data_IF_491544692778
#
_entry.id   IF_491544692778
#
_cell.length_a   1.000
_cell.length_b   1.000
_cell.length_c   1.000
_cell.angle_alpha   90.00
_cell.angle_beta   90.00
_cell.angle_gamma   90.00
#
_symmetry.space_group_name_H-M   'P 1'
#
loop_
_entity.id
_entity.type
_entity.pdbx_description
1 polymer ?
#
# COMPACT_ATOMS: atom_id res chain seq x y z
N UNK A 1 -2.83 -15.24 18.86
CA UNK A 1 -3.09 -15.97 17.37
C UNK A 1 -2.00 -15.95 16.26
N UNK A 2 -1.41 -16.60 15.34
CA UNK A 2 -0.05 -16.87 14.16
C UNK A 2 -0.98 -16.59 13.37
N UNK A 3 -0.22 -15.57 12.52
CA UNK A 3 -0.62 -15.68 11.34
C UNK A 3 0.33 -16.23 10.17
N UNK A 4 0.24 -16.69 9.17
CA UNK A 4 1.06 -17.00 7.78
C UNK A 4 1.60 -15.75 7.15
N UNK A 5 2.82 -15.53 7.32
CA UNK A 5 3.69 -14.51 6.72
C UNK A 5 2.89 -14.52 4.69
N UNK A 6 2.17 -13.19 4.47
CA UNK A 6 2.18 -12.70 3.12
C UNK A 6 3.23 -11.69 2.52
N UNK A 7 2.94 -12.19 0.78
CA UNK A 7 4.12 -11.30 0.18
C UNK A 7 3.40 -9.87 0.33
N UNK A 8 4.03 -9.25 0.78
CA UNK A 8 3.76 -7.63 0.87
C UNK A 8 4.75 -7.20 -0.87
N UNK A 9 4.59 -5.88 -1.25
CA UNK A 9 4.77 -5.33 -2.07
C UNK A 9 6.09 -5.07 -1.58
N UNK A 10 7.09 -5.06 -2.73
CA UNK A 10 8.75 -4.75 -1.82
C UNK A 10 9.49 -3.22 -2.33
N UNK A 11 8.27 -3.00 -3.72
CA UNK A 11 8.86 -1.83 -4.48
C UNK A 11 7.76 -0.84 -5.26
N UNK A 12 7.63 0.58 -5.60
CA UNK A 12 6.83 1.31 -6.14
C UNK A 12 7.77 1.69 -7.34
N UNK A 13 7.60 1.16 -8.24
CA UNK A 13 8.27 1.71 -9.69
C UNK A 13 7.71 2.47 -10.45
N UNK A 14 8.36 3.80 -11.02
CA UNK A 14 7.60 4.68 -11.82
C UNK A 14 8.07 4.71 -12.82
N UNK A 15 7.57 4.73 -14.01
CA UNK A 15 7.95 5.09 -15.35
C UNK A 15 7.96 6.49 -15.40
N UNK A 16 9.59 7.04 -15.73
CA UNK A 16 9.68 8.07 -15.50
C UNK A 16 10.31 8.51 -16.70
N UNK A 17 10.10 7.72 -18.06
CA UNK A 17 9.75 8.06 -19.28
C UNK A 17 8.42 8.52 -19.88
N UNK A 18 7.31 8.30 -19.10
CA UNK A 18 6.07 8.97 -19.64
C UNK A 18 5.70 9.97 -18.33
N UNK A 19 6.38 9.82 -17.63
CA UNK A 19 5.73 10.89 -16.30
C UNK A 19 5.84 12.30 -16.49
N UNK A 20 4.64 13.04 -15.89
CA UNK A 20 4.28 14.45 -16.13
C UNK A 20 3.78 14.84 -15.28
N UNK A 21 3.75 16.21 -14.60
CA UNK A 21 2.78 16.74 -13.75
C UNK A 21 1.53 16.52 -13.54
N UNK A 22 0.92 15.95 -15.01
CA UNK A 22 -0.55 15.45 -14.85
C UNK A 22 -0.57 14.54 -15.01
N UNK A 23 0.36 13.52 -15.02
CA UNK A 23 0.43 11.76 -15.59
C UNK A 23 1.85 11.18 -15.12
N UNK A 24 1.12 10.16 -14.43
CA UNK A 24 2.08 9.01 -13.62
C UNK A 24 1.76 7.90 -13.93
N UNK A 25 2.31 6.42 -14.83
CA UNK A 25 2.07 5.57 -14.41
C UNK A 25 2.98 4.94 -13.56
N UNK A 26 2.56 4.27 -12.70
CA UNK A 26 2.89 3.31 -11.35
C UNK A 26 3.49 1.56 -11.23
N UNK A 27 3.86 1.00 -11.49
CA UNK A 27 3.46 -0.36 -11.09
C UNK A 27 4.34 -0.80 -9.47
N UNK A 28 3.18 -1.94 -9.14
CA UNK A 28 3.52 -2.55 -8.11
C UNK A 28 3.36 -3.29 -7.76
N UNK A 29 3.96 -4.24 -6.93
CA UNK A 29 4.22 -5.91 -6.88
C UNK A 29 5.22 -5.94 -6.09
N UNK A 30 5.38 -7.42 -5.84
CA UNK A 30 4.17 -8.62 -6.48
C UNK A 30 3.63 -8.57 -5.44
N UNK A 31 2.22 -8.93 -5.68
CA UNK A 31 1.02 -9.70 -4.52
C UNK A 31 0.43 -10.30 -4.95
N UNK A 32 0.42 -10.93 -4.14
CA UNK A 32 -0.36 -12.64 -3.86
C UNK A 32 -1.30 -12.04 -4.80
N UNK A 33 -1.88 -13.81 -5.74
CA UNK A 33 -2.67 -13.71 -6.63
C UNK A 33 -4.48 -12.98 -5.90
N UNK A 34 -5.18 -11.82 -6.80
CA UNK A 34 -6.23 -11.85 -6.26
C UNK A 34 -5.68 -10.06 -5.85
N UNK A 35 -4.71 -10.05 -4.95
CA UNK A 35 -4.76 -8.92 -3.94
C UNK A 35 -4.48 -7.64 -5.32
N UNK A 36 -4.22 -7.89 -6.22
CA UNK A 36 -3.69 -6.85 -7.48
C UNK A 36 -4.82 -5.87 -7.66
N UNK A 37 -6.11 -7.27 -7.73
CA UNK A 37 -7.26 -6.01 -8.56
C UNK A 37 -8.08 -5.78 -7.51
N UNK A 38 -7.61 -5.99 -6.10
CA UNK A 38 -8.40 -5.49 -5.33
C UNK A 38 -7.73 -4.55 -4.70
N UNK A 39 -6.52 -3.70 -4.60
CA UNK A 39 -5.78 -2.94 -4.29
C UNK A 39 -5.95 -2.23 -5.07
N UNK A 40 -5.98 -2.23 -6.71
CA UNK A 40 -6.00 -1.29 -7.98
C UNK A 40 -7.62 -0.67 -7.86
N UNK A 41 -8.56 -1.63 -7.21
CA UNK A 41 -9.96 -0.68 -6.80
C UNK A 41 -9.84 0.08 -6.07
N UNK A 42 -9.33 -0.13 -4.65
CA UNK A 42 -9.84 0.55 -3.87
C UNK A 42 -8.78 1.68 -4.02
N UNK A 43 -7.91 1.50 -4.64
CA UNK A 43 -6.64 2.96 -4.64
C UNK A 43 -7.63 3.66 -6.00
N UNK A 44 -8.44 3.05 -6.95
CA UNK A 44 -8.81 3.92 -7.53
C UNK A 44 -9.83 5.06 -7.27
N UNK A 45 -10.52 4.21 -6.28
CA UNK A 45 -11.32 4.94 -5.21
C UNK A 45 -11.31 5.78 -4.90
N UNK A 46 -10.66 5.26 -4.03
CA UNK A 46 -9.73 6.19 -2.86
C UNK A 46 -9.36 8.01 -3.97
N UNK A 47 -8.05 7.38 -4.86
CA UNK A 47 -8.35 8.67 -5.58
C UNK A 47 -8.94 9.43 -6.33
N UNK A 48 -10.02 8.99 -7.09
CA UNK A 48 -11.34 9.45 -7.63
C UNK A 48 -11.61 10.42 -6.96
N UNK A 49 -12.57 9.78 -5.37
CA UNK A 49 -13.11 10.58 -4.04
C UNK A 49 -12.48 11.69 -2.99
N UNK A 50 -11.26 11.09 -2.35
CA UNK A 50 -10.87 11.68 -1.50
C UNK A 50 -9.98 12.25 -1.48
N UNK A 51 -8.85 12.44 -2.48
CA UNK A 51 -7.88 13.75 -2.98
C UNK A 51 -8.46 15.29 -2.96
N UNK A 52 -7.82 15.54 -1.76
CA UNK A 52 -8.69 17.16 -1.71
C UNK A 52 -7.99 17.87 -2.74
N UNK A 53 -8.61 19.07 -3.44
CA UNK A 53 -8.36 19.75 -3.84
C UNK A 53 -9.17 21.07 -3.82
N UNK A 54 -8.62 22.55 -4.68
CA UNK A 54 -9.54 23.69 -4.24
C UNK A 54 -10.10 23.86 -5.58
N UNK A 55 -11.28 24.60 -5.28
CA UNK A 55 -12.12 25.11 -5.96
C UNK A 55 -12.92 26.25 -5.48
N UNK A 56 -13.42 27.07 -6.47
CA UNK A 56 -14.42 28.21 -6.10
C UNK A 56 -15.86 28.03 -5.72
N UNK A 57 -15.97 28.64 -4.42
CA UNK A 57 -17.40 28.72 -3.54
C UNK A 57 -18.21 29.27 -4.22
N UNK A 58 -17.94 30.79 -3.75
CA UNK A 58 -18.56 31.93 -3.92
C UNK A 58 -17.83 32.79 -5.50
N UNK A 59 -18.66 33.42 -5.66
CA UNK A 59 -18.62 34.72 -6.87
C UNK A 59 -19.20 35.57 -6.43
N UNK A 60 -18.71 37.22 -6.69
CA UNK A 60 -19.07 38.26 -6.69
C UNK A 60 -18.73 39.17 -7.99
N UNK A 61 -19.82 39.69 -8.62
CA UNK A 61 -19.58 40.31 -9.74
C UNK A 61 -20.24 41.45 -9.54
N UNK A 62 -19.58 42.85 -9.26
CA UNK A 62 -19.47 44.70 -8.76
C UNK A 62 -20.42 44.68 -9.83
N UNK A 63 -21.89 45.31 -9.35
CA UNK A 63 -23.21 45.40 -10.37
C UNK A 63 -24.01 44.70 -10.70
N UNK A 64 -23.78 42.82 -10.10
CA UNK A 64 -24.63 41.92 -10.25
C UNK A 64 -25.29 41.39 -9.04
N UNK A 65 -26.76 41.55 -9.29
CA UNK A 65 -27.16 41.19 -7.90
C UNK A 65 -27.36 39.87 -8.09
N UNK A 66 -27.94 39.01 -9.13
CA UNK A 66 -28.59 37.94 -9.21
C UNK A 66 -28.04 37.01 -10.45
N UNK A 67 -27.99 35.69 -10.50
CA UNK A 67 -27.27 34.88 -11.39
C UNK A 67 -27.83 34.98 -13.12
N UNK A 68 -28.80 35.44 -13.26
CA UNK A 68 -30.09 35.17 -14.21
C UNK A 68 -29.52 36.54 -15.17
N UNK A 69 -28.95 37.59 -14.69
CA UNK A 69 -28.86 38.87 -15.48
C UNK A 69 -27.24 38.73 -16.34
N UNK A 70 -27.35 39.44 -17.62
CA UNK A 70 -25.84 39.55 -18.48
C UNK A 70 -25.09 39.93 -17.24
N UNK A 71 -23.59 40.05 -17.61
CA UNK A 71 -22.85 40.52 -17.05
C UNK A 71 -22.67 42.09 -18.30
N UNK A 72 -22.73 43.32 -17.37
CA UNK A 72 -22.59 44.57 -17.76
C UNK A 72 -21.68 44.80 -18.89
N UNK A 73 -21.33 45.49 -19.96
CA UNK A 73 -20.29 45.74 -20.83
C UNK A 73 -19.46 44.57 -21.14
N UNK A 74 -20.14 43.54 -21.33
CA UNK A 74 -19.06 42.34 -21.82
C UNK A 74 -19.93 41.35 -22.50
N UNK A 75 -19.52 40.38 -23.58
CA UNK A 75 -20.13 39.17 -23.99
C UNK A 75 -20.82 38.01 -23.63
N UNK A 76 -20.80 38.21 -22.55
CA UNK A 76 -20.85 36.76 -21.65
C UNK A 76 -21.81 37.05 -20.79
N UNK A 77 -22.98 35.75 -20.69
CA UNK A 77 -23.59 35.83 -19.25
C UNK A 77 -23.12 35.26 -17.79
N UNK A 78 -24.16 35.59 -16.91
CA UNK A 78 -23.16 35.29 -15.49
C UNK A 78 -22.98 33.61 -15.71
N UNK A 79 -23.84 32.60 -16.30
CA UNK A 79 -23.98 31.42 -16.13
C UNK A 79 -22.82 30.98 -17.20
N UNK A 80 -22.54 31.67 -18.30
CA UNK A 80 -21.28 31.19 -19.41
C UNK A 80 -19.80 31.63 -18.26
N UNK A 81 -19.46 32.48 -17.55
CA UNK A 81 -18.22 32.77 -16.77
C UNK A 81 -18.40 31.72 -15.42
N UNK A 82 -20.05 31.58 -14.92
CA UNK A 82 -19.36 30.28 -13.76
C UNK A 82 -19.07 28.80 -14.55
N UNK A 83 -19.58 28.65 -15.72
CA UNK A 83 -19.29 27.32 -16.21
C UNK A 83 -17.47 27.20 -16.52
N UNK A 84 -17.05 28.59 -16.83
CA UNK A 84 -15.79 28.62 -16.76
C UNK A 84 -14.76 29.34 -15.68
N UNK A 85 -15.43 29.42 -14.74
CA UNK A 85 -15.00 29.50 -13.07
C UNK A 85 -14.19 28.14 -13.07
N UNK A 86 -16.31 27.12 -13.01
CA UNK A 86 -15.56 25.73 -13.19
C UNK A 86 -14.77 24.73 -13.54
N UNK A 87 -14.02 25.35 -14.72
CA UNK A 87 -12.25 24.77 -15.10
C UNK A 87 -11.23 25.54 -14.48
N UNK A 88 -11.33 26.17 -13.67
CA UNK A 88 -10.53 26.50 -13.27
C UNK A 88 -9.29 25.16 -12.16
N UNK A 89 -8.11 25.58 -12.90
CA UNK A 89 -7.02 24.43 -11.47
C UNK A 89 -6.31 25.43 -10.59
N UNK A 90 -6.96 25.31 -9.68
CA UNK A 90 -6.35 26.21 -8.66
C UNK A 90 -5.56 25.04 -7.85
N UNK A 91 -4.21 25.70 -7.41
CA UNK A 91 -3.36 24.90 -6.13
C UNK A 91 -4.08 26.04 -4.56
N UNK A 92 -4.36 25.72 -3.53
CA UNK A 92 -4.48 26.07 -2.24
C UNK A 92 -3.43 25.55 -1.69
N UNK A 93 -2.57 26.22 -0.54
CA UNK A 93 -1.71 25.94 0.42
C UNK A 93 -2.47 26.22 1.78
N UNK A 94 -3.67 26.88 2.02
CA UNK A 94 -4.60 27.79 2.75
C UNK A 94 -5.45 26.31 3.15
N UNK A 95 -5.91 26.46 4.53
CA UNK A 95 -7.22 26.25 4.97
C UNK A 95 -8.43 27.20 5.09
N UNK A 96 -8.05 27.86 5.21
CA UNK A 96 -9.28 28.43 5.63
C UNK A 96 -9.48 29.60 4.16
N UNK A 97 -10.77 29.72 3.36
CA UNK A 97 -11.21 30.61 2.40
C UNK A 97 -10.51 31.56 2.16
N UNK A 98 -9.62 31.94 0.42
CA UNK A 98 -8.93 33.16 0.57
C UNK A 98 -10.39 33.80 -0.91
N UNK A 99 -9.57 34.81 -0.37
CA UNK A 99 -10.38 35.94 -1.36
C UNK A 99 -9.23 36.12 -2.54
N UNK A 100 -9.69 35.92 -3.99
CA UNK A 100 -8.83 36.76 -5.05
C UNK A 100 -9.69 37.57 -5.92
N UNK A 101 -9.51 38.49 -6.85
CA UNK A 101 -9.64 39.73 -7.03
C UNK A 101 -9.26 39.56 -8.21
N UNK A 102 -10.62 39.96 -9.34
CA UNK A 102 -9.94 40.52 -10.86
C UNK A 102 -10.63 41.90 -11.26
N UNK A 103 -9.56 42.94 -11.58
CA UNK A 103 -10.24 44.28 -11.90
C UNK A 103 -9.12 44.23 -13.18
N UNK A 104 -10.57 45.38 -14.17
CA UNK A 104 -10.44 45.27 -15.36
C UNK A 104 -11.01 46.70 -15.68
N UNK A 105 -10.12 47.74 -16.86
CA UNK A 105 -10.88 48.89 -16.90
C UNK A 105 -10.65 48.74 -18.55
N UNK A 106 -11.19 48.93 -19.16
CA UNK A 106 -11.03 48.92 -20.74
C UNK A 106 -11.91 48.31 -21.39
N UNK A 107 -11.61 47.93 -22.56
CA UNK A 107 -11.81 46.83 -23.11
C UNK A 107 -11.10 46.16 -23.11
N UNK A 108 -11.55 44.29 -23.58
CA UNK A 108 -10.01 43.28 -23.68
C UNK A 108 -10.85 42.02 -23.14
N UNK A 109 -10.02 41.26 -23.65
CA UNK A 109 -9.82 39.71 -23.74
C UNK A 109 -9.54 39.24 -22.27
N UNK A 110 -10.54 38.42 -21.31
CA UNK A 110 -10.26 38.43 -19.70
C UNK A 110 -9.85 36.74 -19.95
N UNK A 111 -8.64 36.65 -19.39
CA UNK A 111 -8.14 35.34 -19.20
C UNK A 111 -8.02 34.83 -17.57
N UNK A 112 -7.78 33.53 -17.11
CA UNK A 112 -7.31 33.13 -15.60
C UNK A 112 -6.33 33.72 -15.34
N UNK A 113 -5.37 34.11 -15.80
CA UNK A 113 -4.14 35.24 -15.26
C UNK A 113 -4.23 36.92 -14.94
N UNK A 114 -5.38 36.90 -15.25
CA UNK A 114 -6.19 38.75 -15.07
C UNK A 114 -6.09 38.45 -12.93
N UNK A 115 -6.49 37.01 -12.59
CA UNK A 115 -6.51 37.47 -11.01
C UNK A 115 -5.49 37.33 -10.46
N UNK A 116 -5.26 37.96 -9.77
CA UNK A 116 -4.46 38.52 -8.52
C UNK A 116 -4.08 37.42 -7.81
N UNK A 117 -3.14 36.22 -8.11
CA UNK A 117 -2.66 35.52 -7.04
C UNK A 117 -1.86 36.12 -5.92
N UNK A 118 -2.51 35.03 -4.83
CA UNK A 118 -1.85 35.37 -3.34
C UNK A 118 -0.98 34.62 -3.09
N UNK A 119 -0.59 34.63 -1.80
CA UNK A 119 0.92 33.72 -1.56
C UNK A 119 0.57 32.17 -1.05
N UNK A 120 -0.78 31.92 -1.09
CA UNK A 120 -1.54 30.78 -1.07
C UNK A 120 -2.17 30.32 -2.23
N UNK A 121 -2.95 30.64 -2.81
CA UNK A 121 -3.56 30.29 -4.06
C UNK A 121 -2.29 31.06 -5.49
N UNK A 122 -2.59 29.71 -6.39
CA UNK A 122 -2.23 29.82 -7.72
C UNK A 122 -2.90 28.87 -8.52
N UNK A 123 -3.22 29.82 -9.82
CA UNK A 123 -3.71 29.22 -10.66
C UNK A 123 -2.83 28.71 -11.86
N UNK A 124 -3.39 27.92 -11.95
CA UNK A 124 -2.51 26.73 -13.03
C UNK A 124 -2.64 26.74 -14.55
N UNK A 125 -3.73 26.98 -14.83
CA UNK A 125 -4.44 27.49 -16.63
C UNK A 125 -5.23 28.52 -16.71
N UNK A 126 -3.34 29.44 -16.59
CA UNK A 126 -3.43 30.74 -17.08
C UNK A 126 -3.69 31.31 -18.20
N UNK A 127 -4.14 30.67 -19.62
CA UNK A 127 -4.58 30.94 -20.89
C UNK A 127 -6.56 30.80 -20.93
N UNK A 128 -6.67 29.74 -19.98
CA UNK A 128 -8.20 30.08 -20.09
C UNK A 128 -8.91 31.27 -19.82
N UNK A 129 -9.74 30.94 -21.16
CA UNK A 129 -10.54 32.12 -21.66
C UNK A 129 -12.01 32.34 -20.60
N UNK A 130 -11.86 33.77 -20.02
CA UNK A 130 -12.91 34.19 -19.39
C UNK A 130 -14.19 34.67 -19.93
N UNK A 131 -13.87 36.01 -20.13
CA UNK A 131 -15.02 36.65 -20.95
C UNK A 131 -14.06 37.98 -21.63
N UNK A 132 -15.06 38.60 -22.65
CA UNK A 132 -14.21 39.65 -23.17
C UNK A 132 -15.77 40.81 -22.76
N UNK A 133 -14.48 41.98 -22.47
CA UNK A 133 -15.41 43.29 -22.20
C UNK A 133 -15.12 44.36 -23.54
N UNK A 134 -16.36 44.36 -23.86
CA UNK A 134 -16.75 45.32 -25.11
C UNK A 134 -16.83 46.79 -25.30
N UNK A 135 -17.53 46.79 -23.54
CA UNK A 135 -17.86 48.06 -23.62
C UNK A 135 -16.67 48.82 -22.66
N UNK A 136 -16.26 50.56 -22.56
CA UNK A 136 -15.50 51.27 -21.65
C UNK A 136 -16.23 50.93 -20.28
N UNK A 137 -15.93 49.90 -19.25
CA UNK A 137 -16.48 49.86 -18.54
C UNK A 137 -15.31 48.84 -17.16
N UNK A 138 -15.68 49.64 -16.14
CA UNK A 138 -14.73 49.07 -15.10
C UNK A 138 -15.89 47.40 -14.25
N UNK A 139 -14.83 46.44 -14.44
CA UNK A 139 -15.29 45.24 -14.29
C UNK A 139 -14.57 44.78 -13.07
N UNK A 140 -15.03 44.68 -11.80
CA UNK A 140 -14.59 43.60 -10.69
C UNK A 140 -15.11 42.25 -10.40
N UNK A 141 -14.57 41.22 -10.04
CA UNK A 141 -15.11 40.04 -9.98
C UNK A 141 -13.89 39.53 -8.71
N UNK A 142 -14.85 39.23 -8.09
CA UNK A 142 -14.30 38.35 -6.51
C UNK A 142 -14.34 36.82 -6.46
N UNK A 143 -13.59 35.91 -5.79
CA UNK A 143 -14.19 34.69 -5.98
C UNK A 143 -13.08 34.08 -4.47
N UNK A 144 -14.72 33.83 -3.97
CA UNK A 144 -14.00 32.78 -2.69
C UNK A 144 -13.64 31.51 -3.08
N UNK A 145 -12.05 31.33 -2.50
CA UNK A 145 -11.57 29.87 -3.44
C UNK A 145 -11.74 29.18 -1.40
N UNK A 146 -11.96 27.81 -1.83
CA UNK A 146 -11.68 26.85 -0.38
C UNK A 146 -11.30 25.74 -0.97
N UNK A 147 -11.11 24.92 -0.05
CA UNK A 147 -10.68 23.27 -0.07
C UNK A 147 -11.42 22.46 0.35
N UNK A 148 -12.00 21.12 -0.25
CA UNK A 148 -12.77 20.50 -0.20
C UNK A 148 -12.54 18.70 -1.08
N UNK A 149 -13.26 17.91 -0.97
CA UNK A 149 -13.21 16.84 -1.59
C UNK A 149 -14.60 16.87 -2.67
N UNK A 150 -14.40 15.74 -3.71
CA UNK A 150 -15.40 15.43 -4.52
C UNK A 150 -16.10 16.39 -4.90
N UNK A 151 -17.18 16.65 -4.64
CA UNK A 151 -18.29 17.63 -5.62
C UNK A 151 -19.30 17.93 -4.48
N UNK A 152 -19.49 20.03 -4.30
CA UNK A 152 -20.32 20.20 -3.62
C UNK A 152 -21.33 21.36 -4.40
N UNK A 153 -22.50 20.60 -4.02
CA UNK A 153 -23.45 21.58 -4.58
C UNK A 153 -23.40 23.32 -4.33
N UNK A 154 -24.12 24.24 -4.98
CA UNK A 154 -24.06 25.07 -4.44
C UNK A 154 -25.27 25.51 -3.47
N UNK A 155 -26.38 24.54 -3.48
CA UNK A 155 -27.29 24.85 -1.96
C UNK A 155 -27.09 24.07 -1.00
N UNK A 156 -25.56 23.33 -1.08
CA UNK A 156 -25.01 22.83 0.54
C UNK A 156 -23.55 23.62 0.69
N UNK A 157 -23.73 24.90 0.43
CA UNK A 157 -22.51 25.99 0.29
C UNK A 157 -22.77 26.74 1.72
N UNK A 158 -22.01 27.13 3.06
CA UNK A 158 -23.05 27.80 3.93
C UNK A 158 -22.65 29.05 3.66
N UNK A 159 -23.48 30.13 3.77
CA UNK A 159 -23.70 31.46 2.90
C UNK A 159 -23.51 32.23 4.52
N UNK A 160 -23.72 31.49 5.40
CA UNK A 160 -23.46 32.19 6.41
C UNK A 160 -22.27 33.37 6.73
N UNK A 161 -22.52 34.74 7.29
CA UNK A 161 -21.10 35.87 7.39
C UNK A 161 -20.59 36.18 5.84
N UNK A 162 -21.01 35.68 4.78
CA UNK A 162 -20.78 36.53 3.36
C UNK A 162 -21.40 37.92 3.13
N UNK A 163 -20.73 38.76 2.67
CA UNK A 163 -21.66 39.98 2.42
C UNK A 163 -22.43 39.72 0.94
N UNK A 164 -23.70 40.86 1.26
CA UNK A 164 -25.16 41.22 -0.35
C UNK A 164 -23.94 40.37 -1.65
N UNK A 165 -24.42 40.11 -2.35
CA UNK A 165 -23.91 39.66 -4.00
C UNK A 165 -22.85 38.60 -3.73
N UNK A 166 -22.62 38.12 -3.03
CA UNK A 166 -22.11 36.79 -3.08
C UNK A 166 -22.93 35.16 -3.50
N UNK A 167 -22.39 34.92 -4.70
CA UNK A 167 -23.45 33.67 -5.01
C UNK A 167 -22.33 32.56 -4.76
N UNK A 168 -23.35 31.41 -4.71
CA UNK A 168 -22.82 30.48 -4.18
C UNK A 168 -22.35 29.34 -5.43
N UNK A 169 -21.52 28.60 -5.86
CA UNK A 169 -21.76 27.84 -6.94
C UNK A 169 -21.19 26.79 -7.06
N UNK A 170 -21.35 25.54 -7.73
CA UNK A 170 -21.00 23.83 -7.66
C UNK A 170 -19.16 24.28 -7.74
N UNK A 171 -18.67 23.82 -6.57
CA UNK A 171 -17.46 23.25 -6.23
C UNK A 171 -16.95 22.19 -6.36
N UNK A 172 -15.99 21.55 -7.88
CA UNK A 172 -15.61 20.57 -7.95
C UNK A 172 -13.86 20.44 -7.57
N UNK A 173 -14.22 20.09 -6.60
CA UNK A 173 -12.69 19.56 -5.64
C UNK A 173 -11.82 18.44 -6.12
N UNK A 174 -12.16 17.94 -7.26
CA UNK A 174 -11.43 16.81 -7.83
C UNK A 174 -10.06 17.07 -8.38
N UNK A 175 -8.92 16.77 -8.21
CA UNK A 175 -7.84 17.17 -8.63
C UNK A 175 -7.43 15.83 -9.79
N UNK A 176 -7.94 14.64 -9.60
CA UNK A 176 -7.62 13.59 -10.06
C UNK A 176 -8.88 13.15 -10.90
N UNK A 177 -8.18 13.73 -12.41
CA UNK A 177 -9.54 13.43 -13.56
C UNK A 177 -9.74 11.90 -13.63
N UNK A 178 -8.76 10.91 -14.08
CA UNK A 178 -8.92 9.38 -14.07
C UNK A 178 -7.91 8.46 -13.83
N UNK A 179 -8.14 7.43 -13.33
CA UNK A 179 -7.76 7.04 -12.72
C UNK A 179 -7.79 4.88 -13.37
N UNK A 180 -6.73 4.59 -14.29
CA UNK A 180 -6.87 3.15 -15.05
C UNK A 180 -6.03 2.37 -14.58
N UNK A 181 -6.27 0.97 -14.08
CA UNK A 181 -5.17 -0.33 -13.35
C UNK A 181 -5.71 -1.30 -14.55
N UNK A 182 -4.34 -2.17 -14.48
CA UNK A 182 -4.69 -3.59 -15.61
C UNK A 182 -3.36 -3.98 -14.38
N UNK A 183 -4.07 -5.65 -14.23
CA UNK A 183 -3.28 -6.35 -13.30
C UNK A 183 -2.59 -7.67 -14.65
N UNK A 184 -1.19 -8.04 -13.96
CA UNK A 184 -0.41 -9.09 -14.54
C UNK A 184 0.58 -9.79 -14.11
N UNK A 185 0.74 -10.80 -14.43
CA UNK A 185 1.45 -11.58 -13.58
C UNK A 185 2.97 -11.26 -13.90
N UNK A 186 3.48 -11.32 -12.50
CA UNK A 186 4.46 -11.76 -12.03
C UNK A 186 5.41 -12.62 -11.50
N UNK A 187 6.31 -13.35 -11.86
CA UNK A 187 7.22 -14.57 -11.39
C UNK A 187 8.30 -14.24 -10.53
N UNK A 188 8.37 -14.81 -9.04
CA UNK A 188 8.83 -14.66 -7.79
C UNK A 188 9.74 -15.56 -8.07
N UNK A 189 11.05 -15.76 -8.16
CA UNK A 189 11.38 -17.11 -7.65
C UNK A 189 10.99 -18.16 -8.41
N UNK A 190 10.70 -19.33 -7.92
CA UNK A 190 10.19 -20.27 -8.83
C UNK A 190 8.65 -20.50 -9.29
N UNK A 191 7.77 -19.76 -8.53
CA UNK A 191 5.99 -18.80 -8.48
C UNK A 191 5.78 -18.18 -9.19
N UNK A 192 5.13 -18.43 -10.73
CA UNK A 192 4.85 -17.84 -11.63
C UNK A 192 3.86 -16.68 -11.49
N UNK A 193 2.60 -17.03 -10.16
CA UNK A 193 1.29 -16.75 -10.16
C UNK A 193 1.08 -15.55 -9.40
N UNK A 194 2.15 -14.56 -9.11
CA UNK A 194 1.95 -12.83 -8.51
C UNK A 194 1.53 -12.10 -9.25
N UNK A 195 0.53 -11.37 -8.36
CA UNK A 195 0.21 -10.03 -9.21
C UNK A 195 0.98 -8.87 -9.37
N UNK A 196 1.31 -8.29 -10.30
CA UNK A 196 1.53 -6.89 -10.74
C UNK A 196 0.60 -6.23 -11.11
N UNK A 197 0.60 -5.07 -10.29
CA UNK A 197 -0.46 -3.93 -10.65
C UNK A 197 0.31 -2.75 -11.11
N UNK A 198 -0.25 -2.23 -12.68
CA UNK A 198 -0.10 -1.52 -12.73
C UNK A 198 -1.19 -0.26 -12.92
N UNK A 199 -0.88 0.78 -12.54
CA UNK A 199 -1.60 2.25 -12.34
C UNK A 199 -1.32 3.28 -12.59
N UNK A 200 -2.21 3.65 -14.15
CA UNK A 200 -2.22 4.96 -14.80
C UNK A 200 -3.03 6.09 -13.76
N UNK A 201 -2.72 7.09 -13.69
CA UNK A 201 -3.01 8.43 -13.04
C UNK A 201 -2.85 9.32 -13.59
N UNK A 202 -4.42 10.52 -14.03
CA UNK A 202 -4.22 11.66 -14.41
C UNK A 202 -5.02 12.28 -13.64
N UNK A 203 -4.08 13.61 -13.72
CA UNK A 203 -4.45 14.90 -12.53
C UNK A 203 -4.56 15.72 -13.15
N UNK A 204 -5.11 16.92 -12.92
CA UNK A 204 -5.21 18.35 -13.20
C UNK A 204 -3.85 19.14 -13.20
N UNK A 205 -2.91 18.57 -12.44
CA UNK A 205 -1.34 19.60 -12.42
C UNK A 205 -1.40 20.32 -11.12
N UNK A 206 -3.07 20.36 -10.13
CA UNK A 206 -3.00 21.05 -8.79
C UNK A 206 -2.26 20.14 -7.95
N UNK A 207 -2.52 18.50 -7.91
CA UNK A 207 -1.96 17.65 -7.43
C UNK A 207 -0.93 16.62 -8.27
N UNK A 208 0.34 16.39 -7.81
CA UNK A 208 1.41 15.55 -8.61
C UNK A 208 1.04 14.46 -8.62
N UNK A 209 0.76 13.43 -9.39
CA UNK A 209 0.41 11.64 -9.63
C UNK A 209 0.92 10.99 -8.53
N UNK A 210 2.34 11.47 -8.26
CA UNK A 210 2.89 10.45 -6.79
C UNK A 210 2.36 11.38 -5.53
N UNK A 211 2.28 12.39 -5.33
CA UNK A 211 1.44 12.43 -4.14
C UNK A 211 0.17 12.04 -3.83
N UNK A 212 -0.14 12.21 -4.89
CA UNK A 212 -1.75 11.99 -5.35
C UNK A 212 -1.79 10.17 -4.99
N UNK A 213 -0.98 9.53 -5.55
CA UNK A 213 -0.78 8.09 -4.76
C UNK A 213 -0.50 7.84 -3.71
N UNK A 214 0.65 8.62 -2.90
CA UNK A 214 0.77 8.80 -1.62
C UNK A 214 0.09 9.10 -0.46
N UNK A 215 -1.11 9.88 -0.82
CA UNK A 215 -2.08 10.46 -0.05
C UNK A 215 -3.50 9.73 -0.34
N UNK A 216 -3.21 8.66 -1.23
CA UNK A 216 -4.62 7.82 -1.38
C UNK A 216 -4.03 6.35 -0.21
N UNK A 217 -2.69 6.45 -0.48
CA UNK A 217 -2.52 4.60 0.66
C UNK A 217 -2.27 5.53 1.51
N UNK A 218 -1.94 6.77 2.21
CA UNK A 218 -2.31 7.00 3.60
C UNK A 218 -3.63 7.09 3.87
N UNK A 219 -4.72 7.67 3.24
CA UNK A 219 -5.79 7.46 3.87
C UNK A 219 -6.39 6.31 3.79
N UNK A 220 -5.99 4.98 2.92
CA UNK A 220 -6.55 4.32 3.21
C UNK A 220 -5.54 3.05 4.84
N UNK A 221 -4.42 3.49 4.97
CA UNK A 221 -3.37 3.22 6.09
C UNK A 221 -4.28 3.73 7.61
N UNK A 222 -4.44 4.70 7.14
CA UNK A 222 -5.24 5.72 8.78
C UNK A 222 -6.48 4.88 9.01
N UNK A 223 -7.38 4.20 7.54
CA UNK A 223 -8.41 3.83 7.62
C UNK A 223 -8.14 2.77 8.48
N UNK A 224 -7.65 1.47 7.72
CA UNK A 224 -6.94 0.17 8.01
C UNK A 224 -6.98 0.04 9.57
N UNK A 225 -5.89 0.94 9.99
CA UNK A 225 -5.61 1.19 11.43
C UNK A 225 -5.78 1.49 12.39
N UNK A 226 -7.34 2.00 12.26
CA UNK A 226 -8.70 2.60 13.45
C UNK A 226 -9.76 1.08 13.25
N UNK A 227 -9.54 0.35 11.73
CA UNK A 227 -10.37 -0.95 11.72
C UNK A 227 -9.65 -2.13 13.01
N UNK A 228 -8.04 -2.02 12.68
CA UNK A 228 -7.00 -2.98 13.30
C UNK A 228 -6.96 -3.06 14.92
N UNK A 229 -7.70 -2.38 15.22
CA UNK A 229 -7.49 -1.89 16.94
C UNK A 229 -8.01 -3.10 17.62
N UNK A 230 -7.41 -4.03 17.85
CA UNK A 230 -7.38 -5.39 18.47
C UNK A 230 -6.95 -5.60 20.27
N UNK A 231 -7.75 -6.70 21.03
CA UNK A 231 -6.63 -6.31 22.62
C UNK A 231 -5.73 -6.62 22.40
N UNK A 232 -5.43 -8.13 21.31
CA UNK A 232 -4.46 -9.10 21.50
C UNK A 232 -4.11 -9.11 19.43
N UNK A 233 -2.69 -8.21 20.05
CA UNK A 233 -2.29 -8.67 18.19
C UNK A 233 -1.64 -9.39 17.65
N UNK A 234 -2.41 -10.38 16.14
CA UNK A 234 -2.14 -11.43 15.92
C UNK A 234 -0.33 -11.42 15.80
N UNK A 235 0.78 -12.41 15.98
CA UNK A 235 1.57 -12.29 16.15
C UNK A 235 2.00 -13.32 14.58
N UNK A 236 2.50 -12.25 13.25
CA UNK A 236 3.23 -13.51 12.09
C UNK A 236 3.98 -14.55 12.71
N UNK A 237 4.17 -15.61 11.91
CA UNK A 237 5.03 -16.64 11.71
C UNK A 237 6.16 -16.11 10.87
N UNK A 238 7.28 -16.14 11.35
CA UNK A 238 8.55 -15.20 10.61
C UNK A 238 8.90 -16.04 9.59
N UNK A 239 8.64 -15.42 8.54
CA UNK A 239 8.62 -16.48 6.82
C UNK A 239 10.48 -16.32 6.98
N UNK A 240 10.80 -17.64 7.34
CA UNK A 240 12.35 -18.04 7.51
C UNK A 240 12.91 -17.76 6.38
N UNK A 241 13.25 -16.51 5.54
CA UNK A 241 14.39 -16.45 4.32
C UNK A 241 15.58 -17.05 5.53
N UNK A 242 15.80 -18.43 4.92
CA UNK A 242 17.15 -19.28 5.21
C UNK A 242 18.48 -18.34 4.15
N UNK A 243 19.11 -18.04 4.84
CA UNK A 243 20.41 -17.52 4.23
C UNK A 243 20.93 -18.38 3.14
N UNK A 244 20.86 -17.66 2.12
CA UNK A 244 21.40 -18.97 1.24
C UNK A 244 22.91 -19.63 1.58
N UNK A 245 23.26 -18.79 1.75
CA UNK A 245 24.59 -20.05 2.36
C UNK A 245 24.26 -21.03 3.23
N UNK A 246 23.36 -20.63 4.08
CA UNK A 246 22.71 -22.00 5.02
C UNK A 246 22.42 -23.06 4.48
N UNK A 247 21.13 -22.87 3.12
CA UNK A 247 20.61 -23.46 2.66
C UNK A 247 21.69 -24.42 1.81
N UNK A 248 22.16 -23.74 1.03
CA UNK A 248 23.21 -24.94 -0.12
C UNK A 248 24.26 -25.13 1.15
N UNK A 249 24.54 -24.93 2.50
CA UNK A 249 25.29 -25.95 3.82
C UNK A 249 24.40 -27.02 4.00
N UNK A 250 23.48 -26.82 4.10
CA UNK A 250 22.57 -27.61 4.52
C UNK A 250 21.96 -29.07 3.85
N UNK A 251 21.78 -28.61 2.10
CA UNK A 251 21.93 -29.21 1.32
C UNK A 251 23.43 -30.35 1.01
N UNK A 252 24.45 -29.78 1.17
CA UNK A 252 25.81 -30.04 1.01
C UNK A 252 26.23 -31.42 2.06
N UNK A 253 25.35 -30.88 3.47
CA UNK A 253 25.85 -32.01 4.14
C UNK A 253 24.51 -33.16 4.62
N UNK A 254 23.71 -32.95 3.35
CA UNK A 254 22.99 -34.08 3.54
C UNK A 254 23.19 -34.91 2.28
N UNK A 255 24.01 -34.95 1.29
CA UNK A 255 24.38 -35.64 0.49
C UNK A 255 24.95 -36.54 0.95
N UNK A 256 25.23 -37.83 -0.23
CA UNK A 256 25.81 -38.81 -0.28
C UNK A 256 27.44 -38.78 0.21
N UNK A 257 28.06 -39.12 1.15
CA UNK A 257 29.39 -39.60 0.68
C UNK A 257 29.88 -40.21 -0.46
N UNK A 258 28.74 -41.18 -1.43
CA UNK A 258 28.86 -41.47 -2.45
C UNK A 258 28.84 -40.60 -3.68
N UNK A 259 28.76 -39.38 -3.50
CA UNK A 259 28.34 -38.70 -4.54
C UNK A 259 29.72 -37.82 -4.54
N UNK A 260 30.98 -37.70 -4.25
CA UNK A 260 31.72 -36.92 -3.63
C UNK A 260 33.36 -37.02 -4.64
N UNK A 261 32.53 -38.46 -5.59
CA UNK A 261 33.70 -39.24 -6.22
C UNK A 261 34.87 -39.82 -5.45
N UNK A 262 35.31 -39.87 -4.63
CA UNK A 262 36.28 -40.91 -3.74
C UNK A 262 36.64 -41.98 -4.49
N UNK A 263 38.15 -42.28 -3.83
CA UNK A 263 38.46 -43.48 -4.50
C UNK A 263 38.08 -44.63 -4.25
N UNK A 264 37.65 -45.92 -4.34
CA UNK A 264 37.21 -47.07 -4.32
C UNK A 264 37.60 -47.33 -2.79
N UNK A 265 38.87 -47.25 -2.21
CA UNK A 265 39.45 -47.26 -1.30
C UNK A 265 38.53 -46.58 0.07
N UNK A 266 38.84 -45.16 -0.16
CA UNK A 266 38.60 -44.40 0.67
C UNK A 266 36.87 -44.19 0.87
N UNK A 267 35.89 -44.43 -0.22
CA UNK A 267 34.60 -44.99 -0.10
C UNK A 267 34.45 -46.12 0.46
N UNK A 268 35.09 -47.13 0.78
CA UNK A 268 34.93 -48.51 1.04
C UNK A 268 35.49 -48.47 2.85
N UNK A 269 36.53 -47.83 2.73
CA UNK A 269 36.54 -46.94 4.25
C UNK A 269 35.57 -46.16 5.12
N UNK A 270 35.28 -45.30 4.50
CA UNK A 270 33.85 -44.46 4.85
C UNK A 270 32.34 -45.31 5.23
N UNK A 271 32.15 -46.55 3.98
CA UNK A 271 31.08 -47.53 4.24
C UNK A 271 31.25 -48.20 5.49
N UNK A 272 32.33 -48.72 6.02
CA UNK A 272 33.19 -49.58 6.87
C UNK A 272 32.51 -49.07 8.38
N UNK A 273 33.08 -48.15 8.04
CA UNK A 273 33.32 -46.74 9.56
C UNK A 273 31.44 -46.52 9.34
N UNK A 274 30.67 -46.65 8.51
CA UNK A 274 29.01 -46.19 8.96
C UNK A 274 28.75 -44.53 8.78
N UNK A 275 29.36 -44.33 7.88
CA UNK A 275 29.47 -42.95 7.08
C UNK A 275 28.95 -42.53 6.20
N UNK A 276 27.81 -42.37 5.84
CA UNK A 276 26.91 -42.29 4.92
C UNK A 276 26.60 -40.97 4.43
N UNK A 277 26.50 -39.80 5.54
CA UNK A 277 26.67 -38.46 4.72
C UNK A 277 27.73 -37.61 5.08
N UNK A 278 27.62 -36.11 4.26
CA UNK A 278 29.14 -35.45 4.25
C UNK A 278 28.31 -34.80 5.69
N UNK A 279 27.74 -34.51 6.30
CA UNK A 279 27.69 -34.02 7.44
C UNK A 279 28.36 -34.65 8.67
N UNK A 280 28.05 -36.28 8.77
CA UNK A 280 28.97 -36.99 9.39
C UNK A 280 30.43 -37.20 9.09
N UNK A 281 30.66 -37.07 7.72
CA UNK A 281 32.17 -37.27 7.89
C UNK A 281 32.66 -35.70 8.45
N UNK A 282 32.17 -34.79 7.95
CA UNK A 282 32.78 -33.49 8.40
C UNK A 282 32.78 -33.05 9.92
N UNK A 283 31.91 -33.99 10.68
CA UNK A 283 31.76 -33.95 12.04
C UNK A 283 33.13 -34.98 12.88
N UNK A 284 34.03 -35.54 12.18
CA UNK A 284 35.02 -36.08 12.16
C UNK A 284 36.47 -35.36 12.32
N UNK A 285 37.08 -35.55 13.07
CA UNK A 285 38.64 -34.94 13.63
C UNK A 285 39.64 -35.51 12.61
N UNK A 286 40.13 -35.48 12.12
CA UNK A 286 41.71 -36.17 11.08
C UNK A 286 41.97 -36.74 12.01
N UNK A 287 42.24 -37.06 13.07
CA UNK A 287 42.50 -38.21 14.12
C UNK A 287 41.51 -39.51 14.49
N UNK A 288 40.66 -38.83 14.20
CA UNK A 288 39.35 -39.90 14.48
C UNK A 288 39.58 -40.39 13.07
N UNK A 289 39.93 -40.17 12.19
CA UNK A 289 39.75 -40.66 10.77
C UNK A 289 40.76 -41.81 10.40
N UNK A 290 42.09 -41.47 11.17
CA UNK A 290 43.07 -42.26 11.13
C UNK A 290 42.90 -43.32 12.29
N UNK A 291 41.79 -43.49 13.12
CA UNK A 291 42.09 -44.62 13.53
C UNK A 291 41.22 -46.03 12.75
N UNK A 292 40.68 -45.36 11.98
CA UNK A 292 39.83 -46.51 11.25
C UNK A 292 40.38 -47.12 10.22
N UNK A 293 40.06 -48.88 10.63
CA UNK A 293 41.12 -49.57 9.84
C UNK A 293 41.12 -49.77 8.24
N UNK A 294 42.43 -49.60 7.78
CA UNK A 294 43.14 -49.69 6.51
C UNK A 294 42.76 -48.10 5.78
N UNK A 295 42.70 -47.08 6.60
CA UNK A 295 42.37 -45.55 6.87
C UNK A 295 44.07 -45.29 6.49
N UNK A 296 44.36 -44.86 5.75
CA UNK A 296 45.99 -44.12 5.17
C UNK A 296 45.98 -42.61 4.68
N UNK A 297 46.93 -42.17 4.65
CA UNK A 297 47.23 -40.60 4.77
C UNK A 297 47.38 -40.46 3.27
N UNK A 298 47.29 -41.26 2.38
CA UNK A 298 46.69 -40.70 1.28
C UNK A 298 45.27 -40.51 0.83
N UNK A 299 44.52 -41.36 1.90
CA UNK A 299 42.92 -41.29 1.49
C UNK A 299 42.72 -40.18 2.22
N UNK A 300 43.29 -39.47 3.49
CA UNK A 300 43.05 -38.34 4.27
C UNK A 300 43.06 -37.37 3.64
N UNK A 301 44.10 -36.99 2.83
CA UNK A 301 44.46 -36.04 2.07
C UNK A 301 43.49 -36.25 0.75
N UNK A 302 43.08 -36.95 -0.04
CA UNK A 302 41.92 -37.16 -1.05
C UNK A 302 40.76 -36.70 -0.30
N UNK A 303 40.07 -36.62 0.49
CA UNK A 303 38.60 -36.57 1.44
C UNK A 303 39.31 -34.93 1.67
N UNK A 304 39.82 -34.64 2.09
CA UNK A 304 40.75 -32.95 2.64
C UNK A 304 40.57 -32.19 1.60
N UNK A 305 41.05 -32.32 0.54
CA UNK A 305 41.13 -32.08 -0.65
C UNK A 305 39.81 -31.63 -1.68
N UNK A 306 38.74 -32.99 -1.47
CA UNK A 306 37.79 -32.75 -2.02
C UNK A 306 36.45 -32.22 -0.79
N UNK A 307 36.90 -32.05 0.11
CA UNK A 307 35.90 -31.05 1.06
C UNK A 307 35.95 -29.54 0.88
N UNK A 308 37.52 -29.26 0.77
CA UNK A 308 37.59 -27.73 0.45
C UNK A 308 37.31 -27.59 -1.30
N UNK A 309 36.88 -28.27 -1.87
CA UNK A 309 35.83 -27.83 -2.83
C UNK A 309 34.38 -27.33 -2.67
N UNK A 310 34.22 -27.63 -1.58
CA UNK A 310 32.52 -27.64 -0.97
C UNK A 310 32.37 -26.68 -0.13
N UNK A 311 33.77 -25.74 0.54
CA UNK A 311 34.57 -25.16 1.26
C UNK A 311 34.19 -25.59 2.73
N UNK A 312 33.88 -26.95 2.87
CA UNK A 312 33.95 -27.87 3.95
C UNK A 312 35.58 -28.47 4.78
N UNK A 313 35.23 -28.52 5.87
CA UNK A 313 36.98 -28.79 6.81
C UNK A 313 36.79 -30.05 7.87
N UNK A 314 37.24 -30.73 8.19
CA UNK A 314 37.33 -32.54 9.14
C UNK A 314 37.30 -31.27 10.74
N UNK A 315 36.37 -31.94 11.38
CA UNK A 315 36.21 -31.53 12.55
C UNK A 315 35.46 -30.15 13.37
N UNK A 316 34.44 -29.72 11.93
CA UNK A 316 33.22 -28.77 12.15
C UNK A 316 32.54 -29.22 13.26
N UNK A 317 31.83 -28.46 14.07
CA UNK A 317 31.10 -28.29 14.99
C UNK A 317 29.44 -28.60 14.13
N UNK A 318 29.20 -29.38 13.82
CA UNK A 318 28.12 -30.02 12.84
C UNK A 318 26.61 -30.08 13.95
N UNK A 319 27.02 -30.00 15.45
CA UNK A 319 25.63 -30.24 16.17
C UNK A 319 25.59 -28.42 16.41
N UNK A 320 26.42 -27.43 16.94
CA UNK A 320 25.96 -26.28 16.36
C UNK A 320 24.97 -26.17 14.98
N UNK A 321 25.74 -26.11 13.99
CA UNK A 321 25.06 -25.70 12.50
C UNK A 321 24.10 -26.37 12.53
N UNK A 322 23.55 -27.91 12.97
CA UNK A 322 22.29 -28.61 12.86
C UNK A 322 21.49 -27.69 13.50
N UNK A 323 22.19 -27.34 15.21
CA UNK A 323 21.11 -26.66 15.86
C UNK A 323 20.56 -25.08 14.77
N UNK A 324 21.50 -24.27 14.45
CA UNK A 324 21.21 -23.56 13.98
C UNK A 324 20.17 -23.73 12.41
N UNK A 325 20.05 -24.68 12.13
CA UNK A 325 19.74 -25.20 10.58
C UNK A 325 18.20 -25.42 11.26
N UNK A 326 18.30 -25.91 12.60
CA UNK A 326 16.99 -26.61 13.26
C UNK A 326 16.03 -25.54 13.87
N UNK A 327 16.73 -24.15 14.12
CA UNK A 327 16.38 -22.78 14.51
C UNK A 327 15.69 -22.23 13.70
N UNK A 328 16.84 -22.40 12.39
CA UNK A 328 16.46 -21.72 11.36
C UNK A 328 14.89 -22.30 10.50
N UNK A 329 14.74 -23.24 10.67
CA UNK A 329 13.71 -24.33 10.13
C UNK A 329 12.53 -24.55 11.07
N UNK A 330 12.56 -24.19 12.41
CA UNK A 330 11.49 -24.21 13.63
C UNK A 330 10.81 -22.94 13.26
N UNK A 331 9.50 -23.05 12.99
CA UNK A 331 9.04 -21.74 12.35
C UNK A 331 8.75 -20.67 13.68
N UNK A 332 10.17 -19.89 14.50
CA UNK A 332 10.13 -19.31 15.21
C UNK A 332 8.94 -19.99 16.97
N UNK A 333 8.74 -21.28 16.59
CA UNK A 333 8.18 -21.60 17.47
C UNK A 333 9.30 -22.91 18.30
N UNK A 334 9.24 -22.36 19.46
CA UNK A 334 10.41 -23.21 20.54
C UNK A 334 9.74 -24.24 20.86
N UNK A 335 9.82 -25.95 20.13
CA UNK A 335 9.35 -26.79 20.45
C UNK A 335 9.56 -27.42 21.93
N UNK A 336 10.76 -27.39 22.50
CA UNK A 336 11.18 -27.34 24.00
C UNK A 336 10.42 -26.87 25.08
N UNK A 337 9.57 -25.39 24.69
CA UNK A 337 8.36 -24.94 25.49
C UNK A 337 7.53 -25.15 25.54
N UNK A 338 7.45 -25.95 24.04
CA UNK A 338 5.40 -26.59 23.80
C UNK A 338 5.79 -27.65 25.21
N UNK A 339 6.92 -28.83 25.47
CA UNK A 339 7.21 -29.46 25.96
C UNK A 339 6.82 -29.87 27.46
N UNK A 340 7.53 -28.55 27.88
CA UNK A 340 7.59 -27.67 29.33
C UNK A 340 6.72 -27.61 29.75
N UNK A 341 5.54 -26.85 29.14
CA UNK A 341 4.67 -26.09 29.06
C UNK A 341 3.23 -27.32 29.43
N UNK A 342 3.09 -28.46 28.42
CA UNK A 342 2.65 -29.77 28.83
C UNK A 342 2.59 -30.37 30.03
N UNK A 343 3.65 -30.36 30.76
CA UNK A 343 3.79 -31.33 31.89
C UNK A 343 2.90 -30.17 33.70
N UNK A 344 2.71 -29.26 33.39
CA UNK A 344 1.67 -28.49 34.63
C UNK A 344 0.00 -28.79 34.09
N UNK A 345 -0.23 -29.89 34.61
CA UNK A 345 -2.15 -29.76 34.51
C UNK A 345 -2.54 -29.13 35.68
N UNK A 346 -3.10 -27.84 35.45
CA UNK A 346 -3.63 -27.38 36.85
C UNK A 346 -4.99 -28.49 37.40
N UNK A 347 -5.12 -28.38 38.48
CA UNK A 347 -6.64 -29.23 39.31
C UNK A 347 -8.23 -28.52 38.78
N UNK A 348 -8.58 -29.10 38.11
CA UNK A 348 -10.60 -29.20 38.00
C UNK A 348 -10.69 -28.49 39.43
N UNK A 349 -11.01 -26.66 39.28
CA UNK A 349 -12.18 -26.26 39.94
C UNK A 349 -13.59 -26.18 39.19
N UNK A 350 -14.52 -27.41 40.24
CA UNK A 350 -15.13 -27.21 39.76
C UNK A 350 -16.12 -25.78 39.66
N UNK A 351 -16.90 -25.05 38.89
CA UNK A 351 -17.58 -24.24 38.31
C UNK A 351 -19.16 -24.21 38.90
N UNK A 352 -19.75 -24.22 39.63
CA UNK A 352 -20.98 -24.58 40.25
C UNK A 352 -22.07 -23.96 39.18
N UNK A 353 -22.90 -24.02 39.10
CA UNK A 353 -24.03 -24.10 37.45
C UNK A 353 -24.97 -22.89 38.90
N UNK A 354 -25.64 -21.48 37.55
CA UNK A 354 -26.53 -20.78 38.51
C UNK A 354 -28.09 -21.70 38.02
N UNK A 355 -29.55 -21.65 38.74
CA UNK A 355 -30.14 -22.25 38.65
C UNK A 355 -31.16 -21.13 37.18
N UNK A 356 -31.82 -22.24 36.35
CA UNK A 356 -32.49 -21.81 35.05
C UNK A 356 -33.79 -21.05 35.66
N UNK A 357 -33.95 -19.79 35.66
CA UNK A 357 -35.46 -19.21 35.81
C UNK A 357 -36.65 -19.97 34.46
N UNK A 358 -37.62 -20.14 34.83
CA UNK A 358 -38.46 -20.92 33.79
C UNK A 358 -39.33 -19.75 32.74
N UNK A 359 -39.49 -20.28 32.05
CA UNK A 359 -40.14 -19.94 30.71
C UNK A 359 -41.76 -19.82 31.23
N UNK A 360 -42.37 -18.40 30.63
CA UNK A 360 -44.01 -18.31 31.01
C UNK A 360 -44.32 -19.62 29.66
N UNK A 361 -45.99 -19.79 30.06
CA UNK A 361 -46.26 -20.35 28.79
C UNK A 361 -47.28 -19.61 28.26
N UNK A 362 -46.88 -19.86 27.09
CA UNK A 362 -48.05 -19.04 25.24
C UNK A 362 -49.08 -19.73 25.71
N UNK A 363 -50.22 -18.70 25.59
CA UNK A 363 -51.74 -18.89 25.88
C UNK A 363 -52.15 -18.94 24.63
N UNK A 364 -53.25 -19.83 24.78
CA UNK A 364 -53.63 -20.29 23.22
C UNK A 364 -55.02 -19.12 22.78
N UNK A 365 -55.29 -18.90 21.87
CA UNK A 365 -55.89 -18.06 21.18
C UNK A 365 -57.28 -18.61 20.87
N UNK A 366 -58.22 -18.67 21.49
CA UNK A 366 -59.26 -19.56 20.78
C UNK A 366 -60.29 -18.77 19.67
N UNK A 367 -60.05 -19.41 18.94
CA UNK A 367 -61.38 -18.84 17.54
C UNK A 367 -62.87 -18.44 18.07
N UNK A 368 -63.34 -17.77 18.03
CA UNK A 368 -64.80 -17.42 17.49
C UNK A 368 -65.39 -16.66 16.52
N UNK A 369 -66.17 -17.42 15.18
CA UNK A 369 -66.56 -17.31 14.95
C UNK A 369 -67.84 -16.31 14.63
N UNK A 370 -68.58 -15.69 13.26
CA UNK A 370 -69.49 -15.03 12.70
C UNK A 370 -70.34 -13.73 13.45
N UNK A 371 -70.50 -12.37 12.74
CA UNK A 371 -71.72 -12.54 11.88
C UNK A 371 -71.39 -11.40 10.74
#
# INVERSE_FOLDING_TARGET
MYLEPLQMPENIDVDNATYSPTFGKFELGPFEPGFGTTIGNTLRRVLLSSIQGAAVRFVRIEGLHHEFSPIPGTNSDYIDLILRLKQLVIYSSSIDEVLIVLEHKGKGVLTASSFQETQHIRILNKDLYLLEVTEDVELKIELYIGIGRGYVSADRQNTEGKPIGFIPIDSIYSPVKKVNFSVTHQRVKERMNYDKLILDIHTNGAVDPKQALFLSAKILKDMYAKMSLFETEPEYIRDIKMDPELEELDRIMRMSVKEIELTVRAANCLSLAKIETIGELVSKSESEMLKFRNFGKKSLEEIVNKLKKYGLELGMDVETINRRIKDAKSRGINLEQLISSSDSVPEEKAVATPPRKPVPATAKKKVKHAT
#
